data_IF_812615687190
#
_entry.id   IF_812615687190
#
_cell.length_a   1.000
_cell.length_b   1.000
_cell.length_c   1.000
_cell.angle_alpha   90.00
_cell.angle_beta   90.00
_cell.angle_gamma   90.00
#
_symmetry.space_group_name_H-M   'P 1'
#
loop_
_entity.id
_entity.type
_entity.pdbx_description
1 polymer ?
#
# COMPACT_ATOMS: atom_id res chain seq x y z
N UNK A 1 21.52 -9.45 -6.63
CA UNK A 1 20.09 -10.00 -6.75
C UNK A 1 19.90 -9.46 -5.84
N UNK A 2 18.81 -8.59 -5.82
CA UNK A 2 17.81 -7.32 -4.51
C UNK A 2 17.28 -8.96 -4.24
N UNK A 3 17.11 -9.64 -2.76
CA UNK A 3 16.70 -10.56 -1.90
C UNK A 3 15.70 -9.27 -1.15
N UNK A 4 14.19 -9.15 -1.50
CA UNK A 4 13.46 -8.45 -0.78
C UNK A 4 12.36 -8.67 -1.12
N UNK A 5 11.22 -9.24 -0.11
CA UNK A 5 10.21 -9.29 0.03
C UNK A 5 9.45 -8.04 -0.13
N UNK A 6 8.04 -7.90 -0.56
CA UNK A 6 7.43 -7.18 -1.38
C UNK A 6 6.93 -6.07 0.25
N UNK A 7 7.14 -4.56 -0.37
CA UNK A 7 6.71 -3.62 0.84
C UNK A 7 5.56 -4.32 1.08
N UNK A 8 4.45 -4.74 0.82
CA UNK A 8 3.30 -5.64 1.74
C UNK A 8 3.11 -5.80 2.87
N UNK A 9 4.77 -6.85 2.89
CA UNK A 9 4.91 -7.70 3.82
C UNK A 9 6.11 -6.97 4.58
N UNK A 10 6.05 -6.07 4.86
CA UNK A 10 6.75 -5.38 5.71
C UNK A 10 5.77 -4.19 6.57
N UNK A 11 4.78 -3.91 5.78
CA UNK A 11 3.47 -2.75 6.34
C UNK A 11 2.43 -3.48 6.34
N UNK A 12 2.02 -4.59 6.50
CA UNK A 12 0.93 -5.31 6.80
C UNK A 12 1.44 -6.00 8.11
N UNK A 13 1.11 -5.80 9.06
CA UNK A 13 1.37 -6.47 10.50
C UNK A 13 1.22 -8.13 10.61
N UNK A 14 -0.55 -8.54 10.29
CA UNK A 14 -1.13 -9.60 10.47
C UNK A 14 -0.44 -10.23 9.66
N UNK A 15 0.31 -11.45 10.03
CA UNK A 15 0.66 -12.89 9.25
C UNK A 15 -0.37 -13.09 8.80
N UNK A 16 -0.66 -14.04 7.88
CA UNK A 16 -1.29 -15.22 7.05
C UNK A 16 -2.05 -16.26 8.52
N UNK A 17 -1.13 -16.32 9.65
CA UNK A 17 -1.74 -17.16 10.58
C UNK A 17 -2.59 -16.28 11.46
N UNK A 18 -2.12 -15.18 11.88
CA UNK A 18 -3.03 -13.91 12.77
C UNK A 18 -3.81 -13.62 11.90
N UNK A 19 -4.17 -13.76 10.52
CA UNK A 19 -5.54 -13.43 10.05
C UNK A 19 -6.27 -14.51 10.09
N UNK A 20 -6.14 -15.74 9.73
CA UNK A 20 -6.64 -16.75 10.83
C UNK A 20 -7.14 -16.96 11.56
N UNK A 21 -6.42 -16.74 12.76
CA UNK A 21 -6.88 -16.73 14.14
C UNK A 21 -8.04 -15.77 14.55
N UNK A 22 -8.04 -14.41 13.51
CA UNK A 22 -8.79 -13.07 13.73
C UNK A 22 -10.24 -13.38 12.78
N UNK A 23 -9.88 -13.93 11.68
CA UNK A 23 -11.28 -14.48 10.97
C UNK A 23 -12.21 -15.50 12.08
N UNK A 24 -11.50 -16.45 12.62
CA UNK A 24 -11.65 -17.86 13.35
C UNK A 24 -12.49 -16.69 14.55
N UNK A 25 -11.91 -16.00 14.91
CA UNK A 25 -12.87 -15.42 16.32
C UNK A 25 -14.18 -14.52 15.77
N UNK A 26 -13.88 -13.64 14.86
CA UNK A 26 -15.35 -12.82 13.86
C UNK A 26 -16.01 -14.23 13.46
N UNK A 27 -15.73 -15.42 13.26
CA UNK A 27 -16.85 -16.50 12.54
C UNK A 27 -16.87 -15.84 11.16
N UNK A 28 -16.02 -15.55 10.43
CA UNK A 28 -16.48 -15.51 9.29
C UNK A 28 -15.11 -16.36 8.65
N UNK A 29 -15.48 -16.56 7.07
CA UNK A 29 -14.55 -17.60 6.76
C UNK A 29 -13.62 -17.23 5.73
N UNK A 30 -13.48 -15.76 5.25
CA UNK A 30 -12.50 -14.89 4.73
C UNK A 30 -12.47 -13.60 4.63
N UNK A 31 -11.03 -12.96 4.19
CA UNK A 31 -11.18 -11.37 4.11
C UNK A 31 -12.03 -10.97 3.14
N UNK A 32 -12.69 -11.80 2.36
CA UNK A 32 -13.18 -11.39 1.13
C UNK A 32 -14.73 -11.60 1.64
N UNK A 33 -15.73 -12.14 2.66
CA UNK A 33 -16.51 -12.51 3.17
C UNK A 33 -16.72 -11.10 4.40
N UNK A 34 -15.58 -11.15 4.85
CA UNK A 34 -15.67 -10.00 5.95
C UNK A 34 -16.22 -8.46 4.94
N UNK A 35 -15.52 -8.27 4.16
CA UNK A 35 -15.84 -7.04 3.08
C UNK A 35 -16.87 -7.27 2.76
N UNK A 36 -17.13 -8.16 1.99
CA UNK A 36 -18.99 -7.99 1.66
C UNK A 36 -19.99 -7.84 2.47
N UNK A 37 -19.83 -8.35 3.84
CA UNK A 37 -20.82 -8.14 5.03
C UNK A 37 -20.59 -6.87 5.81
N UNK A 38 -19.48 -6.21 5.28
CA UNK A 38 -19.35 -4.63 5.86
C UNK A 38 -19.75 -3.85 4.75
N UNK A 39 -18.69 -3.84 3.66
CA UNK A 39 -18.86 -2.89 2.87
C UNK A 39 -20.51 -3.06 1.57
N UNK A 40 -21.07 -2.48 1.82
CA UNK A 40 -22.46 -2.17 1.08
C UNK A 40 -22.09 -2.67 -1.03
N UNK A 41 -22.45 -3.38 -1.44
CA UNK A 41 -21.80 -3.71 -2.90
C UNK A 41 -22.36 -2.29 -4.05
N UNK A 42 -23.38 -1.65 -3.52
CA UNK A 42 -23.79 -0.54 -4.20
C UNK A 42 -22.52 0.78 -3.99
N UNK A 43 -21.55 0.26 -3.68
CA UNK A 43 -20.44 1.44 -3.51
C UNK A 43 -19.29 0.83 -3.60
N UNK A 44 -19.38 -0.41 -3.27
CA UNK A 44 -18.12 -1.01 -3.66
C UNK A 44 -17.14 -0.78 -5.02
N UNK A 45 -16.24 -0.52 -5.27
CA UNK A 45 -15.54 -0.58 -6.29
C UNK A 45 -15.21 -2.04 -7.22
N UNK A 46 -15.67 -1.90 -8.35
CA UNK A 46 -16.02 -3.29 -9.21
C UNK A 46 -14.88 -3.79 -10.05
N UNK A 47 -13.74 -2.83 -10.52
CA UNK A 47 -12.97 -2.89 -11.27
C UNK A 47 -11.81 -2.98 -10.08
N UNK A 48 -10.68 -3.74 -11.01
CA UNK A 48 -9.21 -3.35 -10.03
C UNK A 48 -9.01 -1.83 -9.96
N UNK A 49 -7.85 -1.73 -9.00
CA UNK A 49 -7.72 0.05 -9.18
C UNK A 49 -6.68 0.23 -10.58
N UNK A 50 -6.35 1.02 -11.44
CA UNK A 50 -5.64 1.09 -12.40
C UNK A 50 -4.50 1.88 -11.49
N UNK A 51 -3.70 1.27 -11.36
CA UNK A 51 -2.01 1.56 -10.38
C UNK A 51 -0.61 0.74 -11.72
N UNK A 52 0.50 1.28 -11.87
CA UNK A 52 1.55 0.67 -12.41
C UNK A 52 1.36 -0.61 -11.38
N UNK A 53 2.66 -1.29 -12.01
CA UNK A 53 3.20 -2.59 -10.83
C UNK A 53 3.55 -2.26 -9.61
N UNK A 54 3.80 -2.62 -8.48
CA UNK A 54 4.28 -2.12 -7.05
C UNK A 54 5.53 -2.52 -7.68
N UNK A 55 6.73 -0.94 -6.75
CA UNK A 55 8.22 -1.49 -6.95
C UNK A 55 8.48 -1.91 -5.45
N UNK A 56 9.51 -2.51 -5.91
CA UNK A 56 10.17 -2.79 -4.02
C UNK A 56 10.57 -0.92 -3.60
N UNK A 57 11.23 -1.53 -2.24
CA UNK A 57 11.38 -0.09 -1.25
C UNK A 57 12.64 0.37 -2.00
N UNK A 58 13.65 -0.25 -2.37
CA UNK A 58 15.11 0.30 -3.06
C UNK A 58 14.39 1.40 -4.53
N UNK A 59 13.70 0.23 -5.06
CA UNK A 59 13.39 0.81 -6.41
C UNK A 59 12.70 2.10 -6.27
N UNK A 60 11.46 2.00 -5.71
CA UNK A 60 10.80 3.29 -5.39
C UNK A 60 11.72 4.75 -4.50
N UNK A 61 12.41 4.34 -4.01
CA UNK A 61 13.52 5.54 -3.29
C UNK A 61 14.62 5.42 -4.68
N UNK A 62 14.75 4.78 -5.57
CA UNK A 62 15.97 5.44 -7.05
C UNK A 62 14.60 5.85 -7.81
N UNK A 63 13.57 5.74 -8.07
CA UNK A 63 12.47 6.83 -8.94
C UNK A 63 12.38 8.05 -8.30
N UNK A 64 12.23 8.16 -7.01
CA UNK A 64 12.39 9.00 -6.37
C UNK A 64 13.24 10.10 -6.55
N UNK A 65 14.19 9.43 -5.98
CA UNK A 65 15.26 10.12 -6.36
C UNK A 65 15.44 10.71 -7.80
N UNK A 66 15.56 10.01 -8.64
CA UNK A 66 15.67 10.56 -9.97
C UNK A 66 14.56 11.62 -10.66
N UNK A 67 13.36 11.65 -9.46
CA UNK A 67 12.34 12.83 -10.07
C UNK A 67 12.68 13.87 -9.37
N UNK A 68 12.98 14.03 -8.13
CA UNK A 68 13.33 15.03 -7.25
C UNK A 68 14.90 15.67 -7.55
N UNK A 69 15.50 15.18 -8.63
CA UNK A 69 17.05 15.56 -8.99
C UNK A 69 16.46 16.75 -10.25
N UNK A 70 15.47 16.69 -10.65
CA UNK A 70 15.07 17.92 -11.55
C UNK A 70 14.60 18.95 -10.50
N UNK A 71 14.49 19.09 -9.40
CA UNK A 71 14.38 20.25 -8.53
C UNK A 71 15.88 21.20 -8.41
N UNK A 72 15.02 22.57 -8.27
CA UNK A 72 16.54 23.49 -8.08
C UNK A 72 16.27 23.86 -6.89
N UNK A 73 17.04 23.84 -6.03
CA UNK A 73 17.53 24.22 -4.65
C UNK A 73 17.88 25.65 -4.53
N UNK A 74 17.07 26.64 -4.48
CA UNK A 74 17.29 28.23 -3.83
C UNK A 74 17.19 28.38 -3.10
N UNK A 75 17.92 29.95 -2.50
CA UNK A 75 17.80 30.51 -1.42
C UNK A 75 16.54 31.54 -1.56
N UNK A 76 15.15 30.72 -0.98
CA UNK A 76 14.27 31.70 -1.15
C UNK A 76 14.00 32.61 -0.15
N UNK A 77 13.47 33.56 -0.33
CA UNK A 77 13.42 35.01 -0.06
C UNK A 77 11.69 35.18 -0.55
N UNK A 78 10.65 34.70 -0.83
CA UNK A 78 9.33 35.14 -1.44
C UNK A 78 8.92 35.43 0.09
N UNK A 79 8.90 34.85 1.29
CA UNK A 79 8.31 35.33 2.71
C UNK A 79 6.93 34.30 2.34
N UNK A 80 5.58 35.19 2.52
CA UNK A 80 4.46 34.68 2.74
C UNK A 80 3.62 33.63 3.22
N UNK A 81 4.44 33.13 4.38
CA UNK A 81 4.16 31.96 5.44
C UNK A 81 4.01 30.62 4.76
#
# INVERSE_FOLDING_TARGET
MSDSLPFSARHIGPTPGDVRSMLATLGVPSVETLISQTVPKSIRLDRMLDLPAPLGEHDALAELSTKMSGNVVLKSFVGAG
#
